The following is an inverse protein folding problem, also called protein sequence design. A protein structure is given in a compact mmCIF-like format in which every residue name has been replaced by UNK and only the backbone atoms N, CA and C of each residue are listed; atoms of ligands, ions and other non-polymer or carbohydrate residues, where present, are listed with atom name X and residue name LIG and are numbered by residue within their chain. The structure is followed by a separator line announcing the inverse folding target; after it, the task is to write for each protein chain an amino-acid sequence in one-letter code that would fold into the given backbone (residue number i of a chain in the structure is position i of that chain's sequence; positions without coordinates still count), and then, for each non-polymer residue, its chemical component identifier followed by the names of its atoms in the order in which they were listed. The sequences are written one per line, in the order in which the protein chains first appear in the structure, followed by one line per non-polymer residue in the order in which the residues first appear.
data_IF_087274672269
#
_entry.id   IF_087274672269
#
_cell.length_a   1.000
_cell.length_b   1.000
_cell.length_c   1.000
_cell.angle_alpha   90.00
_cell.angle_beta   90.00
_cell.angle_gamma   90.00
#
_symmetry.space_group_name_H-M   'P 1'
#
loop_
_entity.id
_entity.type
_entity.pdbx_description
1 polymer ?
#
# COMPACT_ATOMS: atom_id res chain seq x y z
N UNK A 1 -24.76 20.63 -9.29
CA UNK A 1 -24.95 20.85 -8.10
C UNK A 1 -23.78 20.01 -7.00
N UNK A 2 -24.03 18.62 -7.13
CA UNK A 2 -23.59 18.31 -6.55
C UNK A 2 -21.90 17.90 -7.01
N UNK A 3 -22.08 17.82 -8.20
CA UNK A 3 -20.41 17.98 -8.76
C UNK A 3 -19.76 18.67 -7.89
N UNK A 4 -20.04 19.78 -8.42
CA UNK A 4 -18.84 21.08 -7.88
C UNK A 4 -18.72 20.63 -6.66
N UNK A 5 -18.98 20.13 -5.64
CA UNK A 5 -18.82 20.23 -4.14
C UNK A 5 -18.04 18.74 -4.09
N UNK A 6 -18.33 18.01 -5.57
CA UNK A 6 -17.52 16.88 -4.97
C UNK A 6 -16.23 16.50 -5.99
N UNK A 7 -16.12 17.60 -6.22
CA UNK A 7 -14.44 17.70 -7.33
C UNK A 7 -13.61 17.25 -6.45
N UNK A 8 -13.16 18.73 -5.08
CA UNK A 8 -12.37 18.26 -4.00
C UNK A 8 -12.35 17.06 -3.09
N UNK A 9 -14.06 16.63 -2.60
CA UNK A 9 -13.95 15.51 -1.96
C UNK A 9 -13.33 14.42 -2.75
N UNK A 10 -13.73 14.23 -4.12
CA UNK A 10 -13.25 13.26 -4.99
C UNK A 10 -12.15 12.90 -5.21
N UNK A 11 -10.97 14.19 -5.10
CA UNK A 11 -9.79 14.00 -5.01
C UNK A 11 -9.24 13.50 -3.86
N UNK A 12 -9.59 13.76 -2.80
CA UNK A 12 -9.61 13.35 -1.42
C UNK A 12 -9.52 12.21 -1.37
N UNK A 13 -11.17 11.94 -2.09
CA UNK A 13 -11.26 10.27 -1.89
C UNK A 13 -10.45 9.18 -2.19
N UNK A 14 -10.18 9.66 -4.13
CA UNK A 14 -9.26 9.09 -3.95
C UNK A 14 -7.58 8.88 -3.45
N UNK A 15 -7.37 10.23 -2.95
CA UNK A 15 -5.74 9.88 -2.65
C UNK A 15 -6.14 8.96 -1.35
N UNK A 16 -7.32 9.03 -0.12
CA UNK A 16 -7.47 7.89 0.62
C UNK A 16 -7.71 6.63 0.45
N UNK A 17 -8.25 6.52 -1.19
CA UNK A 17 -8.43 4.92 -1.36
C UNK A 17 -6.67 4.54 -1.68
N UNK A 18 -6.27 5.59 -2.22
CA UNK A 18 -4.70 4.85 -2.36
C UNK A 18 -3.35 5.27 -1.70
N UNK A 19 -4.19 5.18 -0.19
CA UNK A 19 -3.83 4.91 0.73
C UNK A 19 -2.36 3.52 0.47
N UNK A 20 -1.33 3.65 0.61
CA UNK A 20 -0.72 2.21 0.90
C UNK A 20 -0.86 1.33 1.61
N UNK A 21 -1.14 1.36 3.11
CA UNK A 21 -2.04 0.39 4.27
C UNK A 21 -3.11 -0.15 3.53
N UNK A 22 -3.77 0.79 3.30
CA UNK A 22 -5.30 0.22 2.20
C UNK A 22 -5.24 -0.54 1.04
N UNK A 23 -4.33 -0.14 0.36
CA UNK A 23 -3.87 -0.62 -0.86
C UNK A 23 -3.54 -2.28 -1.52
N UNK A 24 -1.99 -2.11 0.15
CA UNK A 24 -1.68 -3.46 -0.02
C UNK A 24 -2.40 -4.40 0.81
N UNK A 25 -3.17 -3.65 1.86
CA UNK A 25 -4.02 -4.33 2.56
C UNK A 25 -4.91 -5.31 2.70
N UNK A 26 -5.29 -5.06 1.24
CA UNK A 26 -6.19 -5.62 0.18
C UNK A 26 -6.27 -6.81 -0.31
N UNK A 27 -4.71 -7.38 -0.40
CA UNK A 27 -3.95 -8.31 -1.05
C UNK A 27 -2.75 -8.59 -0.39
N UNK A 28 -2.51 -8.28 0.65
CA UNK A 28 -1.47 -8.76 1.81
C UNK A 28 -1.93 -9.06 3.28
N UNK A 29 -2.36 -9.45 4.09
CA UNK A 29 -2.50 -9.58 5.65
C UNK A 29 -1.39 -8.84 5.99
N UNK A 30 -1.69 -7.22 6.59
CA UNK A 30 -0.75 -6.80 7.50
C UNK A 30 -0.78 -6.92 8.71
N UNK A 31 0.33 -6.76 9.29
CA UNK A 31 0.22 -6.79 10.94
C UNK A 31 0.89 -5.39 11.45
N UNK A 32 -0.17 -4.70 12.60
CA UNK A 32 1.39 -3.35 12.91
C UNK A 32 2.08 -3.61 13.75
N UNK A 33 3.29 -2.96 13.59
CA UNK A 33 4.13 -3.15 14.16
C UNK A 33 4.83 -1.53 14.75
N UNK A 34 4.89 -1.01 15.54
CA UNK A 34 4.84 0.51 15.58
C UNK A 34 4.53 1.19 14.88
N UNK A 35 4.56 2.14 14.32
CA UNK A 35 4.00 2.70 13.10
C UNK A 35 4.45 2.72 11.77
N UNK A 36 4.43 1.28 11.69
CA UNK A 36 4.41 0.75 10.35
C UNK A 36 3.55 -1.02 10.40
N UNK A 37 3.25 -1.47 8.93
CA UNK A 37 2.57 -2.63 9.14
C UNK A 37 3.68 -3.52 8.44
N UNK A 38 4.06 -5.25 8.56
CA UNK A 38 4.22 -5.72 7.82
C UNK A 38 3.70 -7.07 7.62
N UNK A 39 4.04 -7.71 6.77
CA UNK A 39 3.40 -8.60 5.92
C UNK A 39 4.65 -9.47 4.98
N UNK A 40 3.94 -10.67 4.55
CA UNK A 40 4.86 -11.46 3.48
C UNK A 40 4.61 -11.07 2.01
N UNK A 41 6.18 -10.56 1.95
CA UNK A 41 5.85 -10.20 0.36
C UNK A 41 5.29 -11.22 -0.51
N UNK A 42 3.73 -10.19 -1.67
CA UNK A 42 3.58 -11.27 -2.59
C UNK A 42 4.36 -11.50 -3.90
N UNK A 43 5.31 -10.82 -4.23
CA UNK A 43 6.10 -10.38 -5.36
C UNK A 43 7.82 -11.92 -5.56
N UNK A 44 7.16 -12.59 -3.87
CA UNK A 44 7.80 -13.59 -4.35
C UNK A 44 7.65 -14.34 -3.42
N UNK A 45 8.31 -15.96 -3.82
CA UNK A 45 7.89 -16.82 -2.70
C UNK A 45 8.57 -16.72 -1.38
N UNK A 46 7.86 -16.36 -0.02
CA UNK A 46 8.47 -16.08 0.69
C UNK A 46 7.30 -16.58 2.53
N UNK A 47 8.06 -16.74 3.39
CA UNK A 47 7.32 -17.82 4.42
C UNK A 47 7.58 -16.45 5.67
N UNK A 48 8.47 -15.36 5.38
CA UNK A 48 7.88 -14.61 6.71
C UNK A 48 8.16 -13.22 6.42
N UNK A 49 7.20 -12.45 7.21
CA UNK A 49 6.94 -10.95 7.09
C UNK A 49 8.62 -9.95 6.71
N UNK A 50 8.75 -10.15 5.79
CA UNK A 50 9.88 -9.12 5.26
C UNK A 50 9.60 -7.94 4.90
N UNK A 51 8.06 -7.36 4.01
CA UNK A 51 7.97 -6.55 3.49
C UNK A 51 7.38 -5.79 4.56
N UNK A 52 8.05 -4.08 4.97
CA UNK A 52 7.52 -3.47 5.59
C UNK A 52 6.69 -2.47 5.15
N UNK A 53 5.93 -1.77 5.35
CA UNK A 53 4.45 -1.05 4.62
C UNK A 53 4.52 0.59 6.04
N UNK A 54 4.69 1.85 5.27
CA UNK A 54 5.19 2.50 6.23
C UNK A 54 3.95 3.53 5.74
N UNK A 55 2.58 4.04 7.05
CA UNK A 55 1.80 5.06 6.31
C UNK A 55 2.25 6.08 6.25
N UNK A 56 2.83 6.67 6.78
CA UNK A 56 3.59 7.91 6.76
C UNK A 56 4.57 8.45 5.56
N UNK A 57 5.36 7.54 5.24
CA UNK A 57 6.33 7.54 4.00
C UNK A 57 5.35 7.03 2.56
N UNK A 58 3.67 6.45 3.04
CA UNK A 58 2.86 6.05 1.93
C UNK A 58 3.84 5.26 0.79
N UNK A 59 4.52 4.47 1.85
CA UNK A 59 5.87 3.79 0.92
C UNK A 59 5.61 1.92 1.48
N UNK A 60 6.06 1.43 0.69
CA UNK A 60 6.51 -0.08 0.82
C UNK A 60 7.77 -0.72 0.38
N UNK A 61 8.22 -1.64 1.36
CA UNK A 61 9.70 -2.23 0.80
C UNK A 61 10.06 -3.84 1.46
N UNK A 62 10.56 -4.50 1.09
CA UNK A 62 10.63 -5.66 0.60
C UNK A 62 12.30 -6.19 1.36
N UNK A 63 12.73 -6.57 2.27
CA UNK A 63 13.89 -6.56 2.61
C UNK A 63 14.63 -7.82 1.82
N UNK A 64 13.81 -8.79 1.34
CA UNK A 64 14.17 -10.06 0.49
C UNK A 64 14.48 -10.01 -0.26
N UNK A 65 13.18 -9.32 -1.38
CA UNK A 65 13.77 -9.05 -2.98
C UNK A 65 13.83 -7.89 -3.13
N UNK A 66 14.00 -6.11 -2.41
CA UNK A 66 14.21 -5.21 -2.66
C UNK A 66 13.03 -4.52 -3.46
N UNK A 67 11.88 -5.71 -4.00
CA UNK A 67 10.92 -4.43 -4.48
C UNK A 67 10.16 -3.32 -2.93
N UNK A 68 9.98 -2.21 -3.95
CA UNK A 68 9.45 -1.37 -3.35
C UNK A 68 8.88 -0.25 -3.95
N UNK A 69 8.03 0.92 -3.16
CA UNK A 69 7.71 2.15 -3.94
C UNK A 69 6.44 2.26 -3.67
N UNK A 70 5.80 3.05 -3.93
CA UNK A 70 4.48 3.76 -3.31
C UNK A 70 3.38 2.71 -3.85
N UNK A 71 1.80 2.93 -3.72
CA UNK A 71 0.86 2.36 -3.37
C UNK A 71 0.72 2.33 -5.48
N UNK A 72 0.66 2.76 -6.08
CA UNK A 72 0.53 2.52 -7.35
C UNK A 72 1.80 1.57 -7.76
N UNK A 73 3.03 1.85 -7.60
CA UNK A 73 3.73 1.16 -8.14
C UNK A 73 3.57 -0.91 -7.60
N UNK A 74 3.04 -0.76 -6.17
CA UNK A 74 2.42 -1.70 -5.37
C UNK A 74 1.57 -2.57 -6.42
N UNK A 75 0.33 -1.63 -6.98
CA UNK A 75 -0.53 -2.30 -7.86
C UNK A 75 -0.37 -2.80 -8.96
N UNK A 76 1.11 -2.02 -9.82
CA UNK A 76 1.26 -2.17 -11.04
C UNK A 76 2.00 -3.51 -10.91
N UNK A 77 3.09 -3.96 -10.02
CA UNK A 77 3.88 -4.93 -9.86
C UNK A 77 2.38 -6.30 -9.32
N UNK A 78 1.24 -5.29 -8.59
CA UNK A 78 0.88 -6.98 -8.23
C UNK A 78 0.32 -7.21 -9.36
N UNK A 79 -0.21 -6.78 -10.37
CA UNK A 79 -1.22 -6.91 -11.40
C UNK A 79 -0.40 -7.80 -12.80
N UNK A 80 0.57 -7.39 -12.45
CA UNK A 80 1.21 -7.83 -13.54
C UNK A 80 1.66 -9.67 -13.84
#
# INVERSE_FOLDING_TARGET
MVNARLHPRTIDAVKERADIVDVVGDHVVLKKKGREFVGICPFHDDSKPSMTVSPAKQFYYCFSCGAGGNSIKFLMEFQR
#
